data_IF_198629989708
#
_entry.id   IF_198629989708
#
_cell.length_a   1.000
_cell.length_b   1.000
_cell.length_c   1.000
_cell.angle_alpha   90.00
_cell.angle_beta   90.00
_cell.angle_gamma   90.00
#
_symmetry.space_group_name_H-M   'P 1'
#
loop_
_entity.id
_entity.type
_entity.pdbx_description
1 polymer ?
#
# COMPACT_ATOMS: atom_id res chain seq x y z
N UNK A 1 -3.93 -7.16 4.67
CA UNK A 1 -4.92 -7.61 3.92
C UNK A 1 -5.65 -6.25 3.46
N UNK A 2 -5.70 -6.09 2.35
CA UNK A 2 -6.46 -4.71 1.66
C UNK A 2 -7.89 -5.74 1.75
N UNK A 3 -8.83 -5.09 2.43
CA UNK A 3 -10.04 -5.34 2.70
C UNK A 3 -10.92 -4.75 1.29
N UNK A 4 -12.17 -5.11 0.83
CA UNK A 4 -12.75 -5.36 -0.42
C UNK A 4 -12.98 -3.85 -0.93
N UNK A 5 -13.60 -2.99 -0.01
CA UNK A 5 -13.13 -1.62 0.43
C UNK A 5 -12.36 -0.40 -0.39
N UNK A 6 -10.79 -0.89 -0.20
CA UNK A 6 -9.84 -0.23 -0.54
C UNK A 6 -9.08 -0.94 -1.88
N UNK A 7 -9.57 -2.25 -2.36
CA UNK A 7 -9.56 -2.48 -3.94
C UNK A 7 -10.88 -1.91 -4.81
N UNK A 8 -11.84 -1.24 -4.65
CA UNK A 8 -12.69 -0.78 -4.83
C UNK A 8 -12.84 0.84 -4.74
N UNK A 9 -12.35 1.68 -4.22
CA UNK A 9 -11.35 2.93 -4.14
C UNK A 9 -10.25 2.91 -4.94
N UNK A 10 -9.53 1.83 -5.22
CA UNK A 10 -8.62 2.10 -6.25
C UNK A 10 -9.34 1.59 -7.52
N UNK A 11 -9.95 1.40 -7.71
CA UNK A 11 -10.61 0.48 -9.05
C UNK A 11 -11.51 1.71 -9.88
N UNK A 12 -12.06 2.87 -8.79
CA UNK A 12 -12.69 3.51 -9.10
C UNK A 12 -11.71 4.52 -9.72
N UNK A 13 -10.81 4.97 -8.62
CA UNK A 13 -10.02 5.77 -9.13
C UNK A 13 -8.93 5.63 -11.12
N UNK A 14 -8.83 4.02 -10.32
CA UNK A 14 -8.59 3.70 -12.17
C UNK A 14 -9.28 3.74 -13.45
N UNK A 15 -10.76 3.44 -13.16
CA UNK A 15 -11.61 3.72 -13.98
C UNK A 15 -11.60 5.34 -14.48
N UNK A 16 -11.47 6.16 -13.69
CA UNK A 16 -11.40 7.94 -14.15
C UNK A 16 -10.03 7.43 -15.08
N UNK A 17 -9.16 7.51 -14.19
CA UNK A 17 -7.77 7.38 -15.34
C UNK A 17 -7.76 6.51 -16.41
N UNK A 18 -9.08 5.95 -16.97
CA UNK A 18 -8.92 5.49 -18.30
C UNK A 18 -8.42 4.32 -18.15
N UNK A 19 -7.61 3.42 -17.18
CA UNK A 19 -7.01 1.71 -17.26
C UNK A 19 -7.80 1.03 -17.35
N UNK A 20 -7.31 0.33 -18.42
CA UNK A 20 -7.86 -1.37 -19.29
C UNK A 20 -8.21 -2.24 -17.66
N UNK A 21 -8.62 -3.05 -17.72
CA UNK A 21 -9.08 -4.38 -16.43
C UNK A 21 -7.32 -4.61 -15.78
N UNK A 22 -6.80 -4.88 -16.99
CA UNK A 22 -5.57 -5.90 -16.84
C UNK A 22 -4.55 -4.48 -16.22
N UNK A 23 -4.53 -3.80 -16.66
CA UNK A 23 -3.89 -2.35 -16.45
C UNK A 23 -4.41 -1.98 -15.07
N UNK A 24 -5.77 -2.17 -14.28
CA UNK A 24 -6.02 -2.09 -13.21
C UNK A 24 -5.38 -3.31 -11.97
N UNK A 25 -5.56 -4.30 -12.53
CA UNK A 25 -4.87 -5.60 -11.91
C UNK A 25 -3.19 -5.52 -11.11
N UNK A 26 -2.39 -5.02 -12.51
CA UNK A 26 -1.08 -4.57 -12.07
C UNK A 26 -0.75 -3.24 -11.55
N UNK A 27 -1.39 -2.37 -11.57
CA UNK A 27 -1.37 -1.38 -10.59
C UNK A 27 -2.01 -1.56 -9.36
N UNK A 28 -3.02 -2.28 -9.08
CA UNK A 28 -3.21 -2.85 -7.55
C UNK A 28 -2.28 -3.74 -7.18
N UNK A 29 -1.24 -4.68 -8.26
CA UNK A 29 -0.45 -5.34 -7.34
C UNK A 29 0.62 -4.28 -6.79
N UNK A 30 1.09 -3.21 -7.96
CA UNK A 30 2.16 -2.39 -7.48
C UNK A 30 1.83 -0.89 -6.52
N UNK A 31 0.26 -1.15 -6.05
CA UNK A 31 0.16 -0.62 -5.28
C UNK A 31 0.13 -1.22 -3.44
N UNK A 32 -0.82 -2.10 -3.32
CA UNK A 32 -0.14 -3.54 -2.64
C UNK A 32 1.65 -3.68 -2.01
N UNK A 33 2.18 -3.42 -3.02
CA UNK A 33 3.55 -4.06 -2.65
C UNK A 33 4.24 -2.27 -1.71
N UNK A 34 3.66 -1.48 -2.92
CA UNK A 34 4.13 -0.28 -2.08
C UNK A 34 3.29 0.25 -0.48
N UNK A 35 2.18 -0.31 -0.23
CA UNK A 35 1.86 -0.47 0.92
C UNK A 35 2.24 -1.47 2.06
N UNK A 36 2.64 -2.42 1.31
CA UNK A 36 2.94 -3.38 2.57
C UNK A 36 4.37 -2.76 2.98
N UNK A 37 5.40 -2.32 1.69
CA UNK A 37 6.51 -1.71 2.45
C UNK A 37 6.70 -0.24 3.25
N UNK A 38 5.41 0.53 3.20
CA UNK A 38 5.36 1.87 3.80
C UNK A 38 4.64 1.07 5.13
N UNK A 39 4.11 -0.39 5.34
CA UNK A 39 3.79 -0.85 6.60
C UNK A 39 4.87 -1.40 7.35
N UNK A 40 5.67 -1.98 6.74
CA UNK A 40 6.68 -2.77 7.05
C UNK A 40 7.77 -1.36 7.43
N UNK A 41 7.81 -0.54 6.67
CA UNK A 41 8.48 0.55 7.29
C UNK A 41 8.33 1.22 8.81
N UNK A 42 7.04 1.51 8.82
CA UNK A 42 6.47 1.61 10.07
C UNK A 42 6.64 1.06 11.60
N UNK A 43 7.07 -0.21 10.85
CA UNK A 43 6.96 -1.00 12.44
C UNK A 43 8.31 -1.61 12.68
N UNK A 44 9.71 -1.46 11.21
CA UNK A 44 10.91 -1.80 11.51
C UNK A 44 11.48 -1.64 12.34
N UNK A 45 11.61 -0.95 12.95
CA UNK A 45 12.23 -0.59 14.28
C UNK A 45 11.64 -0.77 15.41
N UNK A 46 10.94 -1.57 15.44
CA UNK A 46 10.11 -2.68 16.23
C UNK A 46 10.80 -4.10 16.17
N UNK A 47 11.34 -4.36 15.41
CA UNK A 47 11.86 -5.87 14.93
C UNK A 47 12.80 -5.99 15.62
N UNK A 48 13.21 -6.96 15.88
CA UNK A 48 14.80 -7.58 16.04
C UNK A 48 16.17 -7.16 15.65
N UNK A 49 16.87 -6.47 16.19
CA UNK A 49 18.41 -6.00 15.57
C UNK A 49 18.68 -6.42 14.14
N UNK A 50 18.44 -7.89 14.52
CA UNK A 50 19.51 -8.89 12.77
C UNK A 50 18.53 -8.70 11.91
N UNK A 51 16.93 -8.61 12.23
CA UNK A 51 15.86 -8.33 11.11
C UNK A 51 15.98 -7.18 10.51
N UNK A 52 16.60 -6.02 11.01
CA UNK A 52 16.51 -4.86 10.82
C UNK A 52 17.72 -4.11 10.33
N UNK A 53 18.80 -4.90 10.48
CA UNK A 53 19.86 -5.16 9.35
C UNK A 53 20.06 -5.65 8.45
N UNK A 54 18.99 -7.05 8.13
CA UNK A 54 19.04 -7.86 7.21
C UNK A 54 17.75 -7.12 6.28
N UNK A 55 16.64 -5.98 6.68
CA UNK A 55 16.27 -5.40 5.68
C UNK A 55 16.78 -4.07 5.66
N UNK A 56 17.58 -3.82 6.01
CA UNK A 56 18.37 -1.87 5.73
C UNK A 56 19.14 -2.54 4.30
N UNK A 57 20.54 -3.90 4.59
CA UNK A 57 20.92 -4.13 3.25
C UNK A 57 20.60 -4.28 2.16
N UNK A 58 18.98 -4.67 1.95
CA UNK A 58 18.03 -4.49 0.66
C UNK A 58 18.77 -5.71 -0.30
N UNK A 59 19.35 -6.45 -0.31
CA UNK A 59 20.13 -7.52 -0.69
C UNK A 59 19.31 -8.70 -0.83
N UNK A 60 18.21 -9.33 0.12
CA UNK A 60 17.50 -10.40 0.48
C UNK A 60 16.78 -11.19 -0.36
N UNK A 61 16.99 -12.14 -0.74
CA UNK A 61 16.11 -13.12 -1.44
C UNK A 61 14.91 -13.12 -1.16
N UNK A 62 13.75 -13.03 -1.95
CA UNK A 62 12.57 -13.94 -1.24
C UNK A 62 12.65 -15.67 -0.65
N UNK A 63 13.99 -16.47 -1.06
CA UNK A 63 13.90 -17.47 -0.44
C UNK A 63 15.12 -17.93 0.39
N UNK A 64 15.42 -16.30 0.80
CA UNK A 64 16.16 -16.36 2.34
C UNK A 64 15.23 -16.99 3.53
N UNK A 65 15.99 -17.41 4.57
CA UNK A 65 14.97 -17.62 5.92
C UNK A 65 14.41 -16.55 6.44
N UNK A 66 15.05 -15.63 6.59
CA UNK A 66 14.83 -14.47 7.26
C UNK A 66 13.47 -13.70 6.50
N UNK A 67 13.40 -13.98 5.50
CA UNK A 67 11.70 -13.51 5.03
C UNK A 67 10.61 -14.10 5.81
N UNK A 68 10.65 -15.38 6.06
CA UNK A 68 9.65 -16.09 6.84
C UNK A 68 9.80 -15.84 8.20
N UNK A 69 10.87 -15.32 8.87
CA UNK A 69 11.44 -15.43 10.64
C UNK A 69 10.60 -13.86 10.60
N UNK A 70 10.81 -13.23 9.64
CA UNK A 70 10.43 -11.78 9.77
C UNK A 70 8.75 -11.77 9.88
N UNK A 71 8.21 -12.23 8.76
CA UNK A 71 6.71 -12.39 8.75
C UNK A 71 6.04 -12.92 9.85
N UNK A 72 6.95 -14.28 10.97
CA UNK A 72 6.40 -14.49 11.96
C UNK A 72 6.52 -13.72 13.19
N UNK A 73 7.63 -13.01 12.91
CA UNK A 73 7.67 -12.05 13.85
C UNK A 73 6.94 -11.30 13.68
N UNK A 74 6.58 -10.60 12.93
CA UNK A 74 5.62 -9.33 12.39
C UNK A 74 4.14 -10.19 13.23
N UNK A 75 3.64 -11.33 12.73
CA UNK A 75 2.53 -11.76 13.12
C UNK A 75 2.00 -11.91 14.54
N UNK A 76 3.58 -12.54 15.55
CA UNK A 76 3.58 -12.84 16.44
C UNK A 76 3.45 -11.18 17.46
N UNK A 77 3.98 -9.94 16.97
CA UNK A 77 4.02 -8.40 17.51
C UNK A 77 2.89 -8.20 17.40
N UNK A 78 2.06 -8.11 16.38
CA UNK A 78 0.79 -7.86 15.73
C UNK A 78 -0.38 -8.47 15.52
N UNK A 79 -1.55 -8.78 15.94
CA UNK A 79 -2.49 -9.43 15.13
C UNK A 79 -3.08 -8.57 14.29
N UNK A 80 -3.67 -9.63 12.95
CA UNK A 80 -4.50 -9.06 12.31
C UNK A 80 -5.12 -7.70 12.15
N UNK A 81 -5.90 -7.69 13.23
CA UNK A 81 -6.72 -6.25 13.24
C UNK A 81 -5.65 -4.91 13.19
N UNK A 82 -4.53 -5.10 14.13
CA UNK A 82 -3.74 -4.26 14.55
C UNK A 82 -3.15 -4.07 13.30
N UNK A 83 -2.81 -4.75 13.14
CA UNK A 83 -1.64 -4.21 11.17
C UNK A 83 -3.03 -3.53 10.13
N UNK A 84 -3.89 -3.79 10.33
CA UNK A 84 -4.97 -3.67 9.69
C UNK A 84 -5.77 -1.75 10.08
N UNK A 85 -5.58 -1.62 11.05
CA UNK A 85 -5.92 -0.41 11.62
C UNK A 85 -4.41 0.68 11.50
N UNK A 86 -3.55 0.14 11.54
CA UNK A 86 -2.29 0.76 10.81
C UNK A 86 -2.09 0.70 9.46
N UNK A 87 -2.74 -0.26 8.58
CA UNK A 87 -2.79 -0.05 7.36
C UNK A 87 -3.71 0.89 6.65
N UNK A 88 -4.49 1.32 7.38
CA UNK A 88 -5.20 2.23 6.86
C UNK A 88 -5.01 3.65 6.34
N UNK A 89 -4.19 4.48 7.58
CA UNK A 89 -3.93 5.80 7.73
C UNK A 89 -2.67 5.89 6.80
N UNK A 90 -2.28 4.85 6.34
CA UNK A 90 -0.92 4.64 4.98
C UNK A 90 -1.62 4.97 3.92
N UNK A 91 -2.89 3.48 3.39
CA UNK A 91 -3.57 3.73 2.63
C UNK A 91 -4.31 4.96 1.90
N UNK A 92 -4.83 6.17 2.86
CA UNK A 92 -5.31 7.05 2.99
C UNK A 92 -3.99 7.86 2.18
N UNK A 93 -3.27 7.81 3.07
CA UNK A 93 -2.14 8.86 2.55
C UNK A 93 -1.86 8.57 1.04
N UNK A 94 -0.90 7.34 0.87
CA UNK A 94 -0.44 6.92 -0.33
C UNK A 94 -1.83 7.03 -1.63
N UNK A 95 -3.09 7.17 -1.23
CA UNK A 95 -3.89 7.57 -2.75
C UNK A 95 -4.50 8.50 -2.48
N UNK A 96 -4.24 9.78 -1.89
CA UNK A 96 -4.10 11.19 -1.56
C UNK A 96 -2.97 11.61 -2.20
N UNK A 97 -1.94 11.27 -1.61
CA UNK A 97 -0.43 11.26 -2.70
C UNK A 97 -0.24 11.08 -4.58
N UNK A 98 -1.11 9.55 -4.56
CA UNK A 98 -1.48 9.21 -5.77
C UNK A 98 -2.40 10.23 -6.64
N UNK A 99 -3.06 10.52 -6.08
CA UNK A 99 -4.54 11.06 -6.63
C UNK A 99 -4.31 12.67 -7.17
N UNK A 100 -3.37 13.62 -6.07
CA UNK A 100 -2.88 14.68 -6.23
C UNK A 100 -1.64 14.89 -7.09
N UNK A 101 -0.81 13.34 -7.65
CA UNK A 101 0.37 13.65 -8.30
C UNK A 101 -0.26 13.44 -10.10
N UNK A 102 -1.50 12.55 -9.85
CA UNK A 102 -1.73 12.09 -11.19
C UNK A 102 -2.84 13.22 -11.67
N UNK A 103 -3.06 14.17 -10.93
CA UNK A 103 -4.67 15.15 -11.21
C UNK A 103 -3.57 16.45 -12.27
N UNK A 104 -2.09 16.68 -12.26
CA UNK A 104 -1.57 17.33 -12.75
C UNK A 104 -1.56 17.68 -14.09
N UNK A 105 -2.04 16.80 -15.28
CA UNK A 105 -2.15 16.69 -16.23
C UNK A 105 -3.77 16.55 -16.95
N UNK A 106 -4.75 16.18 -15.94
CA UNK A 106 -5.99 15.87 -15.90
C UNK A 106 -7.58 16.84 -16.32
N UNK A 107 -8.22 16.92 -16.87
CA UNK A 107 -9.22 18.19 -17.16
C UNK A 107 -9.95 17.87 -16.09
N UNK A 108 -10.55 18.75 -15.66
CA UNK A 108 -11.50 19.61 -14.72
C UNK A 108 -12.38 18.82 -14.12
N UNK A 109 -13.11 18.08 -14.89
CA UNK A 109 -13.92 17.09 -15.01
C UNK A 109 -13.30 15.76 -14.47
N UNK A 110 -12.43 15.16 -14.71
CA UNK A 110 -11.39 14.09 -14.06
C UNK A 110 -10.99 14.06 -12.51
N UNK A 111 -10.74 15.29 -12.72
CA UNK A 111 -9.88 15.86 -11.21
C UNK A 111 -11.27 16.03 -10.28
N UNK A 112 -12.08 16.48 -10.62
CA UNK A 112 -13.39 16.91 -9.68
C UNK A 112 -13.82 15.31 -9.14
N UNK A 113 -13.98 14.16 -10.12
CA UNK A 113 -14.61 13.23 -9.74
C UNK A 113 -13.74 11.99 -8.80
N UNK A 114 -11.76 12.36 -9.71
CA UNK A 114 -11.18 12.10 -8.21
C UNK A 114 -10.90 11.98 -6.87
N UNK A 115 -11.25 13.87 -6.73
CA UNK A 115 -10.94 14.73 -5.41
C UNK A 115 -12.77 13.95 -4.82
N UNK A 116 -13.50 13.47 -5.25
CA UNK A 116 -15.05 13.12 -4.56
C UNK A 116 -14.41 11.24 -4.32
N UNK A 117 -14.13 11.09 -4.70
CA UNK A 117 -14.03 9.91 -4.91
C UNK A 117 -12.68 9.48 -2.88
N UNK A 118 -11.86 10.55 -3.12
CA UNK A 118 -10.81 10.66 -2.33
C UNK A 118 -11.35 11.46 -0.61
N UNK A 119 -12.44 11.74 -1.34
CA UNK A 119 -13.22 13.00 0.14
C UNK A 119 -13.68 11.91 0.96
N UNK A 120 -13.79 10.67 0.83
CA UNK A 120 -14.67 9.89 1.70
C UNK A 120 -14.03 8.84 2.14
N UNK A 121 -12.62 8.86 2.54
CA UNK A 121 -11.90 8.18 2.44
C UNK A 121 -11.24 7.94 4.13
#
# INVERSE_FOLDING_TARGET
MLKGEYKNILFEIFDVLGFSDTEKEEALQTFKKKLAFELLKSIQGKLPQNQQNWLADGKGDMNDPMFPEIQKTIQEMYGQEVLYEKTKPLFNKLVLDYVEFMSEGLDSESVTKLKDIVSNL
#
